data_IF_567321009741
#
_entry.id   IF_567321009741
#
_cell.length_a   1.000
_cell.length_b   1.000
_cell.length_c   1.000
_cell.angle_alpha   90.00
_cell.angle_beta   90.00
_cell.angle_gamma   90.00
#
_symmetry.space_group_name_H-M   'P 1'
#
loop_
_entity.id
_entity.type
_entity.pdbx_description
1 polymer ?
#
# COMPACT_ATOMS: atom_id res chain seq x y z
N UNK A 1 24.10 17.97 11.30
CA UNK A 1 23.11 16.74 12.24
C UNK A 1 23.12 15.11 11.44
N UNK A 2 23.48 14.37 12.00
CA UNK A 2 23.07 12.82 11.71
C UNK A 2 22.02 12.45 11.76
N UNK A 3 22.08 12.14 10.50
CA UNK A 3 20.41 11.57 9.65
C UNK A 3 19.98 10.20 11.12
N UNK A 4 19.28 10.07 11.46
CA UNK A 4 18.62 9.53 12.64
C UNK A 4 18.48 8.16 11.71
N UNK A 5 19.08 7.04 12.72
CA UNK A 5 19.24 5.30 11.99
C UNK A 5 18.08 4.61 11.60
N UNK A 6 17.81 4.16 10.01
CA UNK A 6 17.09 3.72 10.10
C UNK A 6 16.37 2.42 10.96
N UNK A 7 15.47 1.83 11.36
CA UNK A 7 14.85 1.00 12.16
C UNK A 7 14.38 0.26 10.88
N UNK A 8 14.85 -0.46 10.38
CA UNK A 8 14.34 -1.46 9.28
C UNK A 8 13.13 -2.38 9.71
N UNK A 9 13.33 -2.72 10.74
CA UNK A 9 12.22 -3.96 10.74
C UNK A 9 10.60 -3.11 11.25
N UNK A 10 10.63 -1.72 11.73
CA UNK A 10 9.67 -0.80 12.08
C UNK A 10 9.28 -0.91 10.67
N UNK A 11 10.33 0.25 9.80
CA UNK A 11 9.82 0.41 8.44
C UNK A 11 9.45 -1.04 7.77
N UNK A 12 9.77 -2.33 7.75
CA UNK A 12 9.03 -3.34 7.16
C UNK A 12 7.32 -3.71 7.46
N UNK A 13 7.04 -3.70 9.01
CA UNK A 13 5.70 -3.38 9.36
C UNK A 13 5.01 -2.26 8.46
N UNK A 14 5.43 -1.01 8.21
CA UNK A 14 4.76 0.20 7.83
C UNK A 14 4.65 -0.77 6.26
N UNK A 15 5.34 -1.23 5.53
CA UNK A 15 5.26 -1.66 3.99
C UNK A 15 4.15 -2.46 4.07
N UNK A 16 4.01 -3.90 4.78
CA UNK A 16 2.68 -5.29 5.56
C UNK A 16 2.18 -4.30 5.67
N UNK A 17 1.73 -3.65 6.64
CA UNK A 17 0.67 -2.94 6.93
C UNK A 17 -0.30 -2.06 5.84
N UNK A 18 0.76 -1.24 5.05
CA UNK A 18 0.41 -0.42 4.17
C UNK A 18 -0.74 -1.48 3.04
N UNK A 19 0.57 -2.49 2.43
CA UNK A 19 0.25 -3.47 1.37
C UNK A 19 -1.45 -4.58 2.15
N UNK A 20 -1.75 -4.86 3.22
CA UNK A 20 -2.60 -5.19 3.78
C UNK A 20 -4.10 -3.93 4.25
N UNK A 21 -3.51 -2.99 4.20
CA UNK A 21 -4.81 -2.16 4.00
C UNK A 21 -5.29 -1.77 3.05
N UNK A 22 -4.64 -1.71 2.19
CA UNK A 22 -4.92 -1.47 0.48
C UNK A 22 -5.61 -2.71 0.23
N UNK A 23 -5.61 -3.87 0.39
CA UNK A 23 -6.40 -5.21 -0.08
C UNK A 23 -7.68 -5.17 0.56
N UNK A 24 -7.75 -4.59 1.59
CA UNK A 24 -8.89 -4.00 2.63
C UNK A 24 -10.14 -3.12 2.21
N UNK A 25 -9.14 -2.11 1.99
CA UNK A 25 -9.51 -1.12 0.88
C UNK A 25 -9.91 -1.36 -0.17
N UNK A 26 -9.54 -1.92 -1.51
CA UNK A 26 -9.88 -2.54 -2.49
C UNK A 26 -10.79 -3.81 -2.30
N UNK A 27 -10.73 -4.49 -1.82
CA UNK A 27 -12.10 -5.73 -1.28
C UNK A 27 -13.51 -5.00 -0.80
N UNK A 28 -13.09 -4.02 -0.16
CA UNK A 28 -14.60 -3.38 0.56
C UNK A 28 -14.96 -2.88 -0.69
N UNK A 29 -14.53 -2.11 -1.95
CA UNK A 29 -15.10 -1.21 -2.82
C UNK A 29 -15.90 -2.09 -3.70
N UNK A 30 -15.39 -3.29 -4.20
CA UNK A 30 -15.56 -4.47 -5.01
C UNK A 30 -16.67 -5.19 -4.31
N UNK A 31 -16.86 -5.50 -3.14
CA UNK A 31 -18.16 -6.08 -2.25
C UNK A 31 -18.44 -5.33 -0.61
N UNK A 32 -18.88 -4.44 -1.40
CA UNK A 32 -19.54 -3.69 -0.38
C UNK A 32 -20.63 -3.96 0.87
N UNK A 33 -21.92 -4.97 -0.03
CA UNK A 33 -22.56 -5.67 1.22
C UNK A 33 -22.34 -6.90 1.80
N UNK A 34 -20.96 -7.34 1.74
CA UNK A 34 -20.21 -7.97 2.40
C UNK A 34 -19.86 -7.58 4.01
N UNK A 35 -19.81 -6.32 4.60
CA UNK A 35 -19.39 -5.30 5.52
C UNK A 35 -20.04 -4.21 5.89
N UNK A 36 -21.46 -4.80 6.28
CA UNK A 36 -22.48 -3.58 6.51
C UNK A 36 -21.93 -2.41 7.72
N UNK A 37 -21.16 -2.79 8.41
CA UNK A 37 -20.37 -2.37 9.36
C UNK A 37 -19.47 -0.63 8.91
N UNK A 38 -18.72 -1.52 7.80
CA UNK A 38 -17.69 -0.27 7.00
C UNK A 38 -18.46 0.45 6.56
N UNK A 39 -19.50 1.66 7.20
CA UNK A 39 -19.39 2.99 7.00
C UNK A 39 -18.39 4.14 5.63
N UNK A 40 -18.95 5.00 5.09
CA UNK A 40 -17.53 6.18 5.05
C UNK A 40 -16.77 6.46 6.40
N UNK A 41 -16.87 7.12 7.31
CA UNK A 41 -16.35 7.40 8.51
C UNK A 41 -15.21 6.18 8.73
N UNK A 42 -15.44 4.78 8.51
CA UNK A 42 -14.26 3.69 9.31
C UNK A 42 -13.33 3.85 7.97
N UNK A 43 -14.39 3.93 6.74
CA UNK A 43 -13.16 3.99 5.23
C UNK A 43 -12.22 4.67 5.23
N UNK A 44 -13.10 6.42 5.55
CA UNK A 44 -12.06 7.27 5.80
C UNK A 44 -10.72 6.94 6.88
N UNK A 45 -11.20 6.78 7.85
CA UNK A 45 -10.02 6.03 8.98
C UNK A 45 -9.20 5.47 8.46
N UNK A 46 -9.57 3.88 7.84
CA UNK A 46 -8.95 2.99 6.95
C UNK A 46 -7.76 3.57 5.83
N UNK A 47 -8.28 4.40 5.42
CA UNK A 47 -7.40 5.02 3.80
C UNK A 47 -6.87 6.12 4.49
N UNK A 48 -6.83 6.99 6.10
CA UNK A 48 -5.63 7.46 6.45
C UNK A 48 -4.57 6.31 6.96
N UNK A 49 -4.92 5.57 8.02
CA UNK A 49 -4.02 4.80 8.26
C UNK A 49 -3.17 3.95 7.22
N UNK A 50 -3.98 3.65 6.22
CA UNK A 50 -2.87 3.42 4.51
C UNK A 50 -2.22 4.52 4.45
N UNK A 51 -2.54 5.54 4.01
CA UNK A 51 -1.80 7.19 4.22
C UNK A 51 -0.73 7.18 4.88
N UNK A 52 -0.81 6.76 5.78
CA UNK A 52 0.29 7.20 7.51
C UNK A 52 1.60 5.91 6.76
N UNK A 53 1.09 4.80 6.35
CA UNK A 53 2.23 3.75 6.34
C UNK A 53 3.09 4.05 5.47
N UNK A 54 2.27 4.45 3.97
CA UNK A 54 3.27 4.60 3.06
C UNK A 54 4.09 6.22 3.35
N UNK A 55 3.39 6.97 3.91
CA UNK A 55 4.07 8.21 4.85
C UNK A 55 5.57 7.76 5.65
N UNK A 56 5.39 6.78 6.14
CA UNK A 56 6.09 6.52 7.06
C UNK A 56 7.32 5.64 5.91
N UNK A 57 7.17 4.65 5.15
CA UNK A 57 7.87 4.51 4.40
C UNK A 57 8.46 5.28 3.14
N UNK A 58 7.98 6.41 2.97
CA UNK A 58 8.75 7.59 2.28
C UNK A 58 9.66 8.52 3.15
N UNK A 59 8.91 8.59 4.70
CA UNK A 59 10.07 9.35 5.44
C UNK A 59 10.98 8.03 5.58
N UNK A 60 11.70 7.18 5.28
CA UNK A 60 12.47 5.88 5.41
C UNK A 60 13.25 6.33 4.00
N UNK A 61 13.26 7.02 2.96
CA UNK A 61 13.66 7.25 1.93
C UNK A 61 13.93 5.74 0.79
N UNK A 62 15.51 5.99 0.82
CA UNK A 62 15.76 4.63 -0.18
C UNK A 62 15.55 3.51 0.86
N UNK A 63 15.74 3.17 2.06
CA UNK A 63 15.48 2.10 3.13
C UNK A 63 14.25 1.75 2.84
N UNK A 64 13.15 2.53 2.56
CA UNK A 64 11.97 2.16 2.54
C UNK A 64 11.25 1.66 0.94
N UNK A 65 11.91 1.79 0.06
CA UNK A 65 11.70 1.93 -1.28
C UNK A 65 12.41 -0.01 -1.13
N UNK A 66 13.84 -0.29 -0.79
CA UNK A 66 14.59 -1.27 -0.55
C UNK A 66 13.27 -2.08 0.12
N UNK A 67 13.07 -1.95 1.61
CA UNK A 67 12.12 -3.02 2.25
C UNK A 67 10.51 -3.21 0.97
N UNK A 68 10.18 -2.24 0.70
CA UNK A 68 8.85 -2.33 -0.37
C UNK A 68 9.27 -3.47 -1.08
N UNK A 69 10.51 -3.31 -1.89
CA UNK A 69 10.87 -3.98 -2.87
C UNK A 69 11.45 -5.26 -2.48
N UNK A 70 11.81 -6.03 -1.46
CA UNK A 70 12.28 -6.95 -0.60
C UNK A 70 10.59 -7.72 -0.27
N UNK A 71 9.71 -6.67 0.01
CA UNK A 71 8.42 -7.57 0.18
C UNK A 71 7.47 -8.05 -0.76
N UNK A 72 8.17 -7.16 -1.92
CA UNK A 72 7.34 -7.71 -2.91
C UNK A 72 7.77 -9.16 -3.33
N UNK A 73 9.45 -8.76 -3.43
CA UNK A 73 10.18 -9.95 -3.25
C UNK A 73 10.04 -11.66 -2.93
N UNK A 74 9.00 -11.30 -1.44
CA UNK A 74 9.16 -12.42 -0.87
C UNK A 74 7.35 -12.90 -1.13
N UNK A 75 6.68 -11.69 -1.21
CA UNK A 75 4.97 -12.42 -1.24
C UNK A 75 5.18 -11.31 -2.59
N UNK A 76 4.99 -11.74 -3.84
CA UNK A 76 4.26 -10.90 -4.91
C UNK A 76 3.30 -10.71 -5.11
N UNK A 77 2.52 -10.27 -4.37
CA UNK A 77 1.00 -10.35 -4.66
C UNK A 77 0.47 -8.69 -4.51
N UNK A 78 -1.08 -8.38 -5.02
CA UNK A 78 -1.59 -6.85 -5.49
C UNK A 78 -1.46 -6.58 -4.13
N UNK A 79 -1.46 -6.27 -2.97
CA UNK A 79 -0.68 -5.37 -1.86
C UNK A 79 0.38 -4.98 -1.61
N UNK A 80 1.65 -5.61 -1.72
CA UNK A 80 3.01 -5.27 -2.02
C UNK A 80 3.37 -4.65 -3.41
N UNK A 81 3.05 -4.65 -4.23
CA UNK A 81 2.96 -4.37 -5.74
C UNK A 81 2.34 -3.12 -5.35
N UNK A 82 1.19 -2.68 -4.67
CA UNK A 82 0.39 -1.45 -4.77
C UNK A 82 1.50 -0.16 -4.01
N UNK A 83 2.40 -0.87 -3.03
CA UNK A 83 2.70 -0.31 -2.00
C UNK A 83 3.95 -0.03 -3.28
N UNK A 84 5.03 -0.40 -3.45
CA UNK A 84 6.12 -0.82 -4.85
C UNK A 84 5.76 0.41 -5.35
N UNK A 85 4.50 0.28 -6.10
CA UNK A 85 4.38 1.54 -7.14
C UNK A 85 3.87 2.70 -6.46
N UNK A 86 3.46 2.54 -5.07
CA UNK A 86 3.13 4.16 -4.54
C UNK A 86 4.45 4.90 -4.28
N UNK A 87 5.26 3.98 -3.93
CA UNK A 87 6.72 4.56 -3.53
C UNK A 87 7.78 5.08 -4.76
N UNK A 88 7.27 4.83 -6.24
CA UNK A 88 8.09 5.05 -7.17
C UNK A 88 7.23 6.30 -7.90
N UNK A 89 5.95 6.78 -7.31
CA UNK A 89 5.28 7.30 -8.47
C UNK A 89 5.95 8.95 -7.78
N UNK A 90 6.53 10.07 -8.84
CA UNK A 90 6.90 11.01 -9.16
C UNK A 90 6.19 12.12 -8.62
N UNK A 91 4.83 11.42 -8.58
CA UNK A 91 3.85 12.58 -8.06
C UNK A 91 2.55 11.89 -6.90
N UNK A 92 2.78 12.38 -5.69
CA UNK A 92 2.23 11.60 -4.63
C UNK A 92 0.68 12.07 -5.26
N UNK A 93 -0.12 10.88 -5.25
CA UNK A 93 -1.51 11.04 -5.65
C UNK A 93 -2.22 10.55 -4.16
N UNK A 94 -2.88 11.21 -3.56
CA UNK A 94 -3.54 10.80 -2.15
C UNK A 94 -4.16 9.28 -2.54
N UNK A 95 -4.54 8.29 -1.64
CA UNK A 95 -5.40 7.41 -2.62
C UNK A 95 -6.55 7.18 -2.32
N UNK A 96 -7.63 8.33 -2.13
CA UNK A 96 -9.09 8.76 -2.59
C UNK A 96 -8.73 9.64 -3.72
N UNK A 97 -7.97 9.46 -5.18
CA UNK A 97 -7.88 10.63 -5.51
C UNK A 97 -7.12 9.69 -6.60
N UNK A 98 -7.20 8.41 -6.64
CA UNK A 98 -6.57 7.43 -7.23
C UNK A 98 -7.94 6.98 -8.27
N UNK A 99 -6.96 6.75 -9.89
CA UNK A 99 -8.25 5.84 -10.81
C UNK A 99 -8.12 4.33 -10.46
N UNK A 100 -9.58 3.60 -9.54
CA UNK A 100 -9.04 2.22 -8.78
C UNK A 100 -8.55 1.32 -10.33
N UNK A 101 -10.28 1.50 -11.19
CA UNK A 101 -9.87 1.02 -12.33
C UNK A 101 -8.39 0.62 -13.14
N UNK A 102 -7.61 1.80 -13.19
CA UNK A 102 -6.08 1.73 -14.06
C UNK A 102 -5.14 0.90 -13.01
N UNK A 103 -5.39 1.49 -11.38
CA UNK A 103 -5.15 0.80 -11.02
C UNK A 103 -5.18 -0.78 -10.52
N UNK A 104 -6.06 -1.50 -10.71
CA UNK A 104 -6.59 -2.94 -10.65
C UNK A 104 -5.89 -3.11 -11.74
N UNK A 105 -6.45 -2.37 -13.69
CA UNK A 105 -5.14 -3.06 -14.44
C UNK A 105 -4.03 -2.89 -14.22
N UNK A 106 -3.21 -2.18 -13.79
CA UNK A 106 -1.81 -2.44 -13.57
C UNK A 106 -1.09 -2.89 -12.65
N UNK A 107 -2.03 -3.20 -11.71
CA UNK A 107 -1.37 -4.50 -10.55
C UNK A 107 -1.78 -6.39 -10.78
N UNK A 108 -3.19 -6.10 -12.04
CA UNK A 108 -3.09 -7.38 -13.03
C UNK A 108 -2.48 -7.40 -13.43
N UNK A 109 -1.54 -6.42 -14.67
CA UNK A 109 -0.47 -6.77 -16.02
C UNK A 109 0.62 -7.22 -14.93
N UNK A 110 0.78 -6.23 -14.02
CA UNK A 110 2.27 -6.39 -13.53
C UNK A 110 2.77 -7.32 -12.16
N UNK A 111 1.71 -7.63 -11.54
CA UNK A 111 1.58 -8.93 -10.74
C UNK A 111 1.84 -10.01 -10.83
N UNK A 112 2.51 -10.72 -9.77
CA UNK A 112 2.93 -11.87 -9.64
C UNK A 112 1.99 -13.11 -10.34
N UNK A 113 2.11 -14.32 -10.97
CA UNK A 113 1.38 -15.06 -11.31
C UNK A 113 0.53 -15.80 -10.31
N UNK A 114 0.66 -15.95 -9.23
CA UNK A 114 -0.18 -16.44 -7.66
C UNK A 114 -2.14 -15.97 -8.20
N UNK A 115 -2.29 -15.17 -9.08
CA UNK A 115 -4.07 -15.37 -9.00
C UNK A 115 -4.55 -16.06 -10.72
N UNK A 116 -4.02 -17.27 -10.64
CA UNK A 116 -4.45 -18.40 -11.53
C UNK A 116 -4.99 -19.53 -10.57
#
# INVERSE_FOLDING_TARGET
MHAAPVLREIVRQHAEMAAFLWTVYDYHLLHPDENPDMDEERLARLVERLEAHLDGLRVAGEAGQEIAKERYAEFPEAGELFVVRMLSARRLIPVKELDLDKVREYLTVNGGSAQR
#
